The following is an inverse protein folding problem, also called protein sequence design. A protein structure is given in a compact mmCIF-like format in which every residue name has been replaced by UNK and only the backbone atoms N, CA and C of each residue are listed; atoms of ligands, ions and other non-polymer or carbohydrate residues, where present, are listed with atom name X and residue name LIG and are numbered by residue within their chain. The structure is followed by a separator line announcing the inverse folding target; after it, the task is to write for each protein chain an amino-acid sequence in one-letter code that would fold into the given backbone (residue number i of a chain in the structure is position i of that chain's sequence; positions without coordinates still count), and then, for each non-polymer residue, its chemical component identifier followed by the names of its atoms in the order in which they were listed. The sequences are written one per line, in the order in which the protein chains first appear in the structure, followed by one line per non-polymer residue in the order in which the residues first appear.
data_IF_610770750873
#
_entry.id   IF_610770750873
#
_cell.length_a   1.000
_cell.length_b   1.000
_cell.length_c   1.000
_cell.angle_alpha   90.00
_cell.angle_beta   90.00
_cell.angle_gamma   90.00
#
_symmetry.space_group_name_H-M   'P 1'
#
loop_
_entity.id
_entity.type
_entity.pdbx_description
1 polymer ?
#
# COMPACT_ATOMS: atom_id res chain seq x y z
N UNK A 1 -15.16 -12.94 -64.21
CA UNK A 1 -15.96 -12.77 -62.99
C UNK A 1 -15.17 -12.72 -61.44
N UNK A 2 -14.16 -12.50 -61.08
CA UNK A 2 -13.29 -13.06 -59.60
C UNK A 2 -14.04 -13.09 -58.46
N UNK A 3 -14.08 -13.89 -57.38
CA UNK A 3 -14.85 -14.61 -56.33
C UNK A 3 -14.00 -13.38 -55.38
N UNK A 4 -15.33 -12.36 -54.28
CA UNK A 4 -15.03 -11.73 -53.19
C UNK A 4 -13.88 -12.86 -52.24
N UNK A 5 -13.05 -12.11 -51.92
CA UNK A 5 -11.78 -12.63 -50.43
C UNK A 5 -12.51 -12.24 -49.55
N UNK A 6 -12.55 -13.44 -48.70
CA UNK A 6 -13.31 -13.19 -47.19
C UNK A 6 -12.19 -12.74 -46.52
N UNK A 7 -12.63 -11.45 -45.73
CA UNK A 7 -11.87 -10.63 -45.04
C UNK A 7 -11.68 -11.76 -43.71
N UNK A 8 -9.91 -12.16 -43.42
CA UNK A 8 -10.06 -12.52 -41.74
C UNK A 8 -10.15 -11.75 -41.15
N UNK A 9 -11.09 -11.75 -39.79
CA UNK A 9 -11.70 -11.19 -38.83
C UNK A 9 -10.54 -11.25 -38.16
N UNK A 10 -9.50 -10.31 -37.31
CA UNK A 10 -8.54 -10.72 -36.46
C UNK A 10 -9.23 -11.02 -34.83
N UNK A 11 -9.02 -12.29 -34.72
CA UNK A 11 -8.91 -12.48 -33.35
C UNK A 11 -8.65 -11.28 -32.17
N UNK A 12 -9.59 -11.64 -30.94
CA UNK A 12 -9.58 -10.91 -30.45
C UNK A 12 -8.41 -10.64 -29.34
N UNK A 13 -7.52 -9.80 -28.97
CA UNK A 13 -6.77 -9.50 -28.30
C UNK A 13 -6.65 -10.27 -26.86
N UNK A 14 -5.82 -11.48 -26.68
CA UNK A 14 -5.84 -12.17 -25.62
C UNK A 14 -5.80 -11.27 -24.08
N UNK A 15 -6.72 -11.28 -23.49
CA UNK A 15 -7.02 -10.39 -21.91
C UNK A 15 -5.36 -10.61 -21.10
N UNK A 16 -4.52 -9.43 -21.55
CA UNK A 16 -3.53 -8.79 -20.68
C UNK A 16 -4.28 -9.29 -19.33
N UNK A 17 -3.28 -10.30 -18.95
CA UNK A 17 -3.38 -10.42 -17.35
C UNK A 17 -3.27 -9.13 -16.52
N UNK A 18 -5.01 -8.46 -16.06
CA UNK A 18 -5.13 -8.01 -14.92
C UNK A 18 -4.11 -7.67 -14.04
N UNK A 19 -3.15 -7.03 -13.57
CA UNK A 19 -1.93 -6.95 -12.72
C UNK A 19 -2.89 -7.26 -11.34
N UNK A 20 -2.29 -7.74 -10.89
CA UNK A 20 -3.10 -8.32 -9.37
C UNK A 20 -3.58 -7.31 -8.42
N UNK A 21 -4.80 -6.87 -8.39
CA UNK A 21 -5.21 -5.79 -7.21
C UNK A 21 -4.47 -5.64 -6.25
N UNK A 22 -4.37 -4.55 -5.98
CA UNK A 22 -3.81 -3.70 -4.92
C UNK A 22 -4.62 -2.77 -4.12
N UNK A 23 -4.20 -2.55 -2.88
CA UNK A 23 -4.79 -1.82 -1.81
C UNK A 23 -3.94 -0.63 -1.54
N UNK A 24 -4.27 0.47 -1.37
CA UNK A 24 -3.94 1.36 -0.97
C UNK A 24 -4.12 2.19 0.97
N UNK A 25 -3.73 2.32 1.78
CA UNK A 25 -3.89 3.53 2.89
C UNK A 25 -3.99 4.61 2.93
N UNK A 26 -5.15 5.04 2.98
CA UNK A 26 -5.28 6.75 2.09
C UNK A 26 -4.29 7.87 3.18
N UNK A 27 -4.39 8.73 2.84
CA UNK A 27 -3.44 9.89 3.58
C UNK A 27 -4.64 10.66 4.56
N UNK A 28 -5.90 10.79 3.75
CA UNK A 28 -6.88 11.62 4.10
C UNK A 28 -7.86 11.03 5.86
N UNK A 29 -8.10 9.46 5.66
CA UNK A 29 -8.25 8.62 6.63
C UNK A 29 -7.73 7.74 7.21
N UNK A 30 -7.05 7.09 6.39
CA UNK A 30 -6.44 5.96 6.98
C UNK A 30 -6.92 4.50 6.69
N UNK A 31 -7.95 4.32 5.75
CA UNK A 31 -8.76 3.47 5.11
C UNK A 31 -7.71 2.85 4.00
N UNK A 32 -7.99 1.90 4.10
CA UNK A 32 -7.77 0.50 3.01
C UNK A 32 -8.81 0.80 1.69
N UNK A 33 -8.33 1.20 0.29
CA UNK A 33 -9.15 1.26 -0.97
C UNK A 33 -8.10 0.29 -1.74
N UNK A 34 -8.96 -0.34 -2.79
CA UNK A 34 -8.39 -0.81 -3.91
C UNK A 34 -8.21 0.22 -4.89
N UNK A 35 -7.35 -0.02 -5.78
CA UNK A 35 -6.75 1.41 -6.04
C UNK A 35 -5.59 0.49 -7.75
N UNK A 36 -5.65 1.67 -8.85
CA UNK A 36 -5.03 1.00 -9.71
C UNK A 36 -3.62 2.31 -9.51
N UNK A 37 -2.45 1.91 -10.33
CA UNK A 37 -1.27 2.88 -10.28
C UNK A 37 -0.98 3.41 -11.73
N UNK A 38 -0.82 4.59 -11.89
CA UNK A 38 0.09 5.06 -12.85
C UNK A 38 1.17 5.99 -13.10
N UNK A 39 1.96 6.27 -13.63
CA UNK A 39 3.08 7.36 -13.70
C UNK A 39 2.71 8.03 -14.53
N UNK A 40 2.59 9.37 -14.38
CA UNK A 40 1.98 10.64 -15.09
C UNK A 40 3.07 11.96 -14.86
N UNK A 41 3.77 12.06 -15.71
CA UNK A 41 5.06 13.07 -16.04
C UNK A 41 5.95 12.81 -14.93
N UNK A 42 6.23 11.62 -14.40
CA UNK A 42 7.04 11.23 -13.49
C UNK A 42 6.64 11.24 -11.75
N UNK A 43 5.18 11.58 -12.10
CA UNK A 43 4.39 11.15 -10.60
C UNK A 43 3.89 10.21 -10.30
N UNK A 44 3.95 9.81 -9.18
CA UNK A 44 2.90 8.57 -8.79
C UNK A 44 1.32 9.16 -8.38
N UNK A 45 0.74 8.30 -9.78
CA UNK A 45 -0.87 8.70 -9.27
C UNK A 45 -1.52 7.30 -8.92
N UNK A 46 -2.09 7.43 -7.90
CA UNK A 46 -2.55 6.39 -6.95
C UNK A 46 -4.51 7.05 -7.23
N UNK A 47 -5.01 5.84 -8.34
CA UNK A 47 -6.06 5.92 -8.65
C UNK A 47 -7.20 5.12 -8.06
N UNK A 48 -8.56 5.68 -7.32
CA UNK A 48 -9.43 4.78 -6.40
C UNK A 48 -10.60 4.09 -7.24
N UNK A 49 -10.18 2.75 -7.02
CA UNK A 49 -11.23 1.87 -8.61
C UNK A 49 -12.81 2.65 -8.42
N UNK A 50 -13.19 2.79 -6.88
CA UNK A 50 -14.93 2.92 -6.78
C UNK A 50 -15.01 4.69 -6.39
N UNK A 51 -14.20 5.58 -6.83
CA UNK A 51 -13.98 6.91 -6.47
C UNK A 51 -13.40 7.84 -7.87
N UNK A 52 -14.06 8.89 -8.22
CA UNK A 52 -13.89 9.88 -9.06
C UNK A 52 -12.51 10.57 -8.82
N UNK A 53 -11.66 10.70 -10.46
CA UNK A 53 -10.81 11.21 -10.58
C UNK A 53 -10.24 12.33 -9.62
N UNK A 54 -11.33 13.22 -8.87
CA UNK A 54 -11.02 14.15 -8.23
C UNK A 54 -10.52 13.53 -6.85
N UNK A 55 -9.87 12.64 -6.60
CA UNK A 55 -10.19 11.95 -5.31
C UNK A 55 -8.75 11.19 -5.29
N UNK A 56 -8.64 11.34 -6.83
CA UNK A 56 -6.93 10.49 -6.66
C UNK A 56 -5.66 11.62 -5.98
N UNK A 57 -4.90 10.24 -5.18
CA UNK A 57 -3.76 10.93 -4.68
C UNK A 57 -2.14 11.02 -5.61
N UNK A 58 -1.61 11.93 -5.41
CA UNK A 58 -0.26 12.17 -6.36
C UNK A 58 0.68 11.97 -5.35
N UNK A 59 1.88 11.78 -5.90
CA UNK A 59 3.56 11.70 -4.89
C UNK A 59 4.24 12.26 -6.32
N UNK A 60 4.74 13.46 -5.94
CA UNK A 60 6.09 13.83 -6.96
C UNK A 60 7.46 13.48 -6.26
N UNK A 61 8.43 13.21 -7.03
CA UNK A 61 9.65 12.87 -7.34
C UNK A 61 10.21 14.34 -6.08
N UNK A 62 11.38 14.01 -5.76
CA UNK A 62 12.13 14.93 -4.83
C UNK A 62 12.30 16.49 -6.04
N UNK A 63 13.10 15.89 -6.80
CA UNK A 63 13.12 16.67 -8.21
C UNK A 63 12.74 17.59 -8.51
N UNK A 64 10.83 17.16 -8.28
CA UNK A 64 9.84 17.84 -8.71
C UNK A 64 9.60 18.77 -7.38
N UNK A 65 10.05 18.96 -6.39
CA UNK A 65 9.84 19.68 -5.36
C UNK A 65 8.54 18.69 -4.65
N UNK A 66 8.69 17.34 -4.59
CA UNK A 66 7.69 16.31 -3.76
C UNK A 66 8.46 16.12 -2.07
N UNK A 67 7.70 15.67 -0.99
CA UNK A 67 8.03 15.31 -0.06
C UNK A 67 8.47 14.18 0.31
N UNK A 68 9.36 13.46 -0.48
CA UNK A 68 10.04 12.24 -0.27
C UNK A 68 11.25 12.15 -0.49
N UNK A 69 11.64 13.01 0.48
CA UNK A 69 13.28 13.95 1.20
C UNK A 69 13.93 12.58 1.39
N UNK A 70 13.42 11.45 2.15
CA UNK A 70 14.39 11.13 2.41
C UNK A 70 13.89 9.16 2.31
N UNK A 71 15.12 8.39 2.88
CA UNK A 71 14.72 6.90 2.55
C UNK A 71 13.35 6.69 3.74
N UNK A 72 13.23 7.27 4.48
CA UNK A 72 12.30 7.20 5.26
C UNK A 72 10.89 7.18 5.10
N UNK A 73 10.80 8.29 3.97
CA UNK A 73 9.40 8.93 3.51
C UNK A 73 9.07 7.65 1.96
N UNK A 74 10.37 7.01 1.74
CA UNK A 74 10.09 6.24 0.76
C UNK A 74 9.56 4.39 1.04
N UNK A 75 9.90 4.76 2.69
CA UNK A 75 9.77 3.50 2.94
C UNK A 75 8.36 3.38 3.75
N UNK A 76 8.20 4.66 4.17
CA UNK A 76 6.33 5.01 4.66
C UNK A 76 5.48 4.85 3.65
N UNK A 77 6.03 5.50 2.37
CA UNK A 77 5.16 5.29 0.99
C UNK A 77 4.84 4.33 0.42
N UNK A 78 5.82 2.94 0.62
CA UNK A 78 5.58 1.43 0.39
C UNK A 78 4.94 1.12 1.25
N UNK A 79 4.92 1.31 2.48
CA UNK A 79 3.94 0.70 4.06
C UNK A 79 2.77 0.76 3.31
N UNK A 80 2.18 1.78 2.77
CA UNK A 80 0.88 2.64 2.02
C UNK A 80 0.34 1.53 1.47
N UNK A 81 0.79 0.87 0.65
CA UNK A 81 0.55 -0.49 -0.48
C UNK A 81 0.72 -1.86 0.39
N UNK A 82 -0.67 -2.90 -0.42
CA UNK A 82 -0.53 -4.02 0.33
C UNK A 82 -1.12 -4.75 -0.89
N UNK A 83 -0.90 -5.92 -1.40
CA UNK A 83 -1.70 -7.06 -1.73
C UNK A 83 -3.26 -6.81 -1.29
N UNK A 84 -3.92 -7.39 -2.31
CA UNK A 84 -5.60 -7.45 -1.57
C UNK A 84 -5.72 -8.23 -1.36
N UNK A 85 -6.47 -7.53 0.29
CA UNK A 85 -7.16 -8.79 1.33
C UNK A 85 -8.25 -9.22 1.17
N UNK A 86 -8.04 -10.83 1.23
CA UNK A 86 -9.13 -11.84 1.48
C UNK A 86 -10.01 -11.76 2.33
N UNK A 87 -11.66 -11.54 1.37
CA UNK A 87 -12.12 -12.64 3.00
C UNK A 87 -12.15 -13.62 3.65
N UNK A 88 -12.27 -13.61 4.86
CA UNK A 88 -12.30 -14.99 5.59
C UNK A 88 -13.19 -16.15 4.82
N UNK A 89 -12.72 -16.92 4.77
CA UNK A 89 -13.56 -17.89 3.75
C UNK A 89 -13.81 -19.23 5.35
N UNK A 90 -15.67 -18.98 6.05
CA UNK A 90 -16.05 -19.91 6.58
C UNK A 90 -15.52 -21.06 7.00
N UNK A 91 -14.97 -21.78 6.21
CA UNK A 91 -14.17 -23.41 6.19
C UNK A 91 -12.69 -23.02 6.83
N UNK A 92 -12.31 -21.69 6.97
CA UNK A 92 -10.85 -21.01 7.44
C UNK A 92 -10.82 -20.51 8.64
N UNK A 93 -12.22 -20.42 9.02
CA UNK A 93 -11.68 -19.27 10.28
C UNK A 93 -11.43 -20.05 11.37
N UNK A 94 -11.07 -21.49 11.78
CA UNK A 94 -10.84 -22.04 12.41
C UNK A 94 -9.13 -22.04 12.54
N UNK A 95 -8.54 -21.98 11.17
CA UNK A 95 -7.09 -21.72 11.18
C UNK A 95 -6.09 -20.44 11.44
N UNK A 96 -7.51 -19.14 11.55
CA UNK A 96 -6.82 -18.25 12.44
C UNK A 96 -5.79 -18.27 13.77
N UNK A 97 -5.12 -17.64 14.50
CA UNK A 97 -4.44 -17.41 15.28
C UNK A 97 -4.40 -15.68 16.16
N UNK A 98 -4.29 -15.95 17.52
CA UNK A 98 -3.93 -14.79 17.94
C UNK A 98 -2.97 -14.49 17.44
N UNK A 99 -2.68 -12.54 17.49
CA UNK A 99 -1.90 -11.88 16.50
C UNK A 99 -1.88 -11.70 15.33
N UNK A 100 -2.53 -12.77 14.40
CA UNK A 100 -2.89 -12.34 12.79
C UNK A 100 -3.15 -11.01 12.39
N UNK A 101 -2.46 -10.54 11.74
CA UNK A 101 -2.95 -9.14 11.31
C UNK A 101 -3.81 -9.16 9.70
N UNK A 102 -5.14 -8.38 10.46
CA UNK A 102 -6.70 -8.63 9.68
C UNK A 102 -6.53 -7.22 9.44
N UNK A 103 -7.82 -7.02 8.16
CA UNK A 103 -8.24 -5.91 7.38
C UNK A 103 -9.86 -6.31 8.16
N UNK A 104 -10.31 -4.81 9.23
CA UNK A 104 -11.65 -5.20 9.28
C UNK A 104 -12.37 -4.30 9.14
N UNK A 105 -13.61 -4.85 8.20
CA UNK A 105 -14.68 -3.84 7.92
C UNK A 105 -15.45 -3.06 9.43
N UNK A 106 -15.24 -1.14 9.39
CA UNK A 106 -15.41 -0.38 10.18
C UNK A 106 -16.93 0.64 10.18
N UNK A 107 -17.85 0.23 10.66
CA UNK A 107 -18.79 1.54 10.49
C UNK A 107 -18.85 2.37 11.19
N UNK A 108 -18.50 3.45 10.90
CA UNK A 108 -17.81 4.88 11.49
C UNK A 108 -19.49 5.50 11.77
N UNK A 109 -19.67 5.12 10.29
CA UNK A 109 -20.49 6.34 9.92
C UNK A 109 -21.67 5.31 8.78
N UNK A 110 -23.15 5.98 9.26
CA UNK A 110 -24.42 4.76 8.80
C UNK A 110 -24.13 4.65 7.29
N UNK A 111 -24.04 3.84 7.12
CA UNK A 111 -24.28 3.96 5.36
C UNK A 111 -22.68 3.47 4.62
N UNK A 112 -21.73 3.60 5.43
CA UNK A 112 -20.44 3.76 5.36
C UNK A 112 -19.48 2.53 5.71
N UNK A 113 -19.09 1.78 5.08
CA UNK A 113 -17.89 0.59 5.61
C UNK A 113 -16.67 1.28 4.90
N UNK A 114 -15.95 0.88 6.21
CA UNK A 114 -14.17 1.24 5.48
C UNK A 114 -13.71 0.85 6.20
N UNK A 115 -12.58 0.28 5.97
CA UNK A 115 -11.24 -0.54 6.07
C UNK A 115 -10.50 -0.61 6.67
N UNK A 116 -10.22 -0.91 7.97
CA UNK A 116 -8.54 -0.52 9.05
C UNK A 116 -7.88 -1.57 9.17
N UNK A 117 -6.63 -1.36 9.92
CA UNK A 117 -5.79 -2.68 10.24
C UNK A 117 -6.11 -3.15 11.78
N UNK A 118 -6.24 -4.26 12.03
CA UNK A 118 -6.31 -4.68 13.47
C UNK A 118 -5.77 -6.04 13.64
N UNK A 119 -5.49 -6.79 14.64
CA UNK A 119 -4.72 -7.73 14.94
C UNK A 119 -5.77 -8.86 15.72
N UNK A 120 -5.66 -10.03 15.82
CA UNK A 120 -6.57 -11.04 16.23
C UNK A 120 -6.64 -11.21 17.73
N UNK A 121 -7.44 -10.53 18.57
CA UNK A 121 -6.80 -11.21 19.97
C UNK A 121 -7.77 -12.62 20.27
N UNK A 122 -8.89 -12.60 19.83
CA UNK A 122 -9.38 -14.24 20.22
C UNK A 122 -10.36 -14.72 19.40
N UNK A 123 -10.93 -15.80 19.53
CA UNK A 123 -11.92 -16.60 18.16
C UNK A 123 -12.95 -17.15 19.69
N UNK A 124 -14.20 -16.69 19.32
CA UNK A 124 -15.40 -17.24 20.10
C UNK A 124 -16.39 -18.47 19.31
N UNK A 125 -15.80 -19.31 19.37
CA UNK A 125 -15.98 -20.63 18.07
C UNK A 125 -17.91 -20.69 18.16
N UNK A 126 -18.17 -20.90 16.94
CA UNK A 126 -19.81 -20.94 17.23
C UNK A 126 -19.60 -22.21 16.08
N UNK A 127 -21.07 -22.85 16.59
CA UNK A 127 -21.61 -24.12 15.42
C UNK A 127 -21.37 -23.62 14.05
N UNK A 128 -20.91 -24.56 13.01
CA UNK A 128 -21.26 -23.50 11.54
C UNK A 128 -22.16 -25.04 10.99
N UNK A 129 -23.14 -24.01 10.27
CA UNK A 129 -24.73 -24.50 9.50
C UNK A 129 -23.78 -24.66 8.39
N UNK A 130 -24.52 -25.92 7.39
CA UNK A 130 -24.46 -25.89 6.21
C UNK A 130 -25.79 -25.29 5.31
N UNK A 131 -26.18 -24.68 4.64
CA UNK A 131 -26.96 -24.25 4.08
C UNK A 131 -26.93 -24.14 3.00
N UNK A 132 -28.22 -24.92 1.58
CA UNK A 132 -27.74 -25.32 0.09
C UNK A 132 -26.08 -25.48 -0.13
N UNK A 133 -25.54 -26.53 1.09
CA UNK A 133 -23.96 -26.52 0.32
C UNK A 133 -22.97 -25.64 0.76
N UNK A 134 -23.33 -24.20 1.11
CA UNK A 134 -22.38 -23.21 1.39
C UNK A 134 -22.19 -23.47 2.84
N UNK A 135 -21.13 -23.53 3.60
CA UNK A 135 -20.99 -23.66 4.96
C UNK A 135 -20.53 -22.15 5.60
N UNK A 136 -22.12 -21.46 6.69
CA UNK A 136 -22.36 -20.31 7.70
C UNK A 136 -21.86 -20.28 8.75
N UNK A 137 -20.64 -19.25 8.56
CA UNK A 137 -19.28 -19.38 9.68
C UNK A 137 -20.82 -18.34 10.88
N UNK A 138 -20.64 -18.56 11.77
CA UNK A 138 -21.16 -17.52 13.27
C UNK A 138 -19.99 -17.52 14.21
N UNK A 139 -19.28 -17.58 14.13
CA UNK A 139 -18.15 -17.93 14.65
C UNK A 139 -17.59 -15.96 14.86
N UNK A 140 -17.45 -15.27 16.16
CA UNK A 140 -17.20 -14.20 16.37
C UNK A 140 -15.42 -14.40 16.19
N UNK A 141 -15.05 -13.23 16.21
CA UNK A 141 -13.39 -12.33 16.20
C UNK A 141 -13.46 -11.56 16.86
N UNK A 142 -12.73 -11.30 18.26
CA UNK A 142 -12.31 -10.24 19.01
C UNK A 142 -10.93 -10.10 18.34
N UNK A 143 -11.21 -8.43 18.04
CA UNK A 143 -9.85 -7.62 17.32
C UNK A 143 -9.83 -6.65 18.05
N UNK A 144 -8.36 -5.99 17.97
CA UNK A 144 -7.56 -4.97 18.67
C UNK A 144 -7.61 -4.42 17.33
N UNK A 145 -7.78 -3.35 17.27
CA UNK A 145 -7.61 -1.65 16.64
C UNK A 145 -6.05 -1.33 16.13
N UNK A 146 -5.54 -1.31 15.63
CA UNK A 146 -4.20 -1.01 15.07
C UNK A 146 -4.23 0.07 14.61
N UNK A 147 -4.68 0.66 13.94
CA UNK A 147 -5.45 1.64 12.94
C UNK A 147 -6.11 2.48 13.06
N UNK A 148 -7.37 3.43 12.50
CA UNK A 148 -8.03 3.95 12.01
C UNK A 148 -8.81 4.68 13.60
N UNK A 149 -10.14 5.26 13.58
CA UNK A 149 -10.87 5.83 14.40
C UNK A 149 -11.06 5.00 16.01
N UNK A 150 -11.05 3.83 16.18
CA UNK A 150 -11.07 3.08 16.95
C UNK A 150 -9.58 2.21 17.59
N UNK A 151 -8.25 2.79 17.23
CA UNK A 151 -7.25 1.96 17.40
C UNK A 151 -7.10 2.50 18.92
N UNK A 152 -6.21 1.04 19.24
CA UNK A 152 -6.22 0.56 20.94
C UNK A 152 -7.44 -0.25 20.88
N UNK A 153 -8.61 -0.23 20.82
CA UNK A 153 -10.01 -0.77 21.38
C UNK A 153 -10.29 -2.15 20.50
N UNK A 154 -10.57 -2.66 21.79
CA UNK A 154 -11.33 -3.76 21.21
C UNK A 154 -12.54 -3.94 20.95
N UNK A 155 -12.83 -4.94 20.12
CA UNK A 155 -14.27 -5.42 19.25
C UNK A 155 -14.71 -6.50 19.08
N UNK A 156 -15.51 -7.17 19.03
CA UNK A 156 -16.19 -8.50 18.31
C UNK A 156 -16.66 -8.01 17.27
N UNK A 157 -16.13 -8.69 15.90
CA UNK A 157 -16.40 -8.96 14.99
C UNK A 157 -16.99 -10.24 14.18
N UNK A 158 -18.23 -9.96 13.31
CA UNK A 158 -18.49 -10.84 12.04
C UNK A 158 -17.62 -11.24 11.46
N UNK A 159 -17.21 -12.59 10.84
CA UNK A 159 -16.62 -12.92 9.81
C UNK A 159 -16.73 -12.30 8.40
N UNK A 160 -17.77 -11.79 7.96
CA UNK A 160 -18.61 -10.43 6.99
C UNK A 160 -17.73 -9.19 7.12
N UNK A 161 -17.01 -9.41 8.27
CA UNK A 161 -16.20 -7.77 7.93
C UNK A 161 -14.49 -8.09 8.42
N UNK A 162 -14.30 -9.70 7.78
CA UNK A 162 -12.53 -10.12 8.55
C UNK A 162 -12.03 -10.49 7.07
N UNK A 163 -11.35 -9.71 6.74
CA UNK A 163 -10.07 -9.82 5.81
C UNK A 163 -8.82 -10.40 6.03
N UNK A 164 -8.30 -11.22 5.56
CA UNK A 164 -6.80 -11.98 6.02
C UNK A 164 -6.21 -11.12 5.17
N UNK A 165 -4.63 -9.91 6.27
CA UNK A 165 -3.79 -9.55 5.40
C UNK A 165 -2.79 -10.43 4.60
N UNK A 166 -2.23 -10.46 3.51
CA UNK A 166 -1.18 -11.58 3.04
C UNK A 166 0.12 -11.40 3.75
N UNK A 167 0.81 -12.03 4.56
CA UNK A 167 1.88 -11.49 5.21
C UNK A 167 3.59 -11.45 4.28
N UNK A 168 3.53 -12.43 3.56
CA UNK A 168 4.73 -13.20 3.03
C UNK A 168 5.16 -12.64 1.57
N UNK A 169 4.43 -12.11 0.78
CA UNK A 169 5.51 -10.92 -0.26
C UNK A 169 4.94 -9.43 -0.46
N UNK A 170 6.30 -8.91 -0.73
CA UNK A 170 6.07 -7.28 -0.93
C UNK A 170 5.40 -7.46 -2.24
N UNK A 171 4.35 -6.07 -2.24
CA UNK A 171 4.06 -5.81 -3.53
C UNK A 171 4.99 -6.11 -4.52
N UNK A 172 4.23 -6.43 -6.11
CA UNK A 172 5.06 -6.49 -6.78
C UNK A 172 4.26 -5.88 -7.84
N UNK A 173 3.92 -4.36 -7.93
CA UNK A 173 3.46 -3.55 -8.95
C UNK A 173 4.50 -2.92 -9.86
N UNK A 174 4.30 -3.03 -10.74
CA UNK A 174 5.76 -2.52 -11.68
C UNK A 174 5.59 -1.02 -11.49
N UNK A 175 4.65 -0.19 -11.83
CA UNK A 175 4.42 1.60 -11.58
C UNK A 175 4.88 1.81 -10.44
N UNK A 176 4.45 1.21 -9.11
CA UNK A 176 4.89 1.47 -7.81
C UNK A 176 6.70 1.29 -7.59
N UNK A 177 6.81 0.11 -8.22
CA UNK A 177 8.26 -0.40 -7.85
C UNK A 177 9.24 0.94 -9.48
N UNK A 178 8.52 0.77 -10.39
CA UNK A 178 9.78 1.91 -11.09
C UNK A 178 9.61 3.32 -10.38
N UNK A 179 8.49 3.71 -9.72
CA UNK A 179 8.47 5.30 -9.13
C UNK A 179 9.42 5.20 -7.54
N UNK A 180 9.45 3.85 -7.03
CA UNK A 180 10.13 3.97 -5.96
C UNK A 180 11.29 3.43 -5.81
N UNK A 181 12.07 3.38 -6.74
CA UNK A 181 13.54 2.97 -7.33
C UNK A 181 14.10 4.63 -7.79
N UNK A 182 13.33 5.27 -8.61
CA UNK A 182 13.97 6.47 -9.34
C UNK A 182 13.74 7.44 -7.79
N UNK A 183 12.96 7.48 -7.09
CA UNK A 183 12.93 7.92 -5.76
C UNK A 183 13.80 7.82 -5.09
N UNK A 184 14.15 6.54 -4.79
CA UNK A 184 15.52 6.16 -3.83
C UNK A 184 16.44 6.24 -4.05
N UNK A 185 16.67 6.52 -5.66
CA UNK A 185 18.36 6.96 -6.47
C UNK A 185 18.41 8.40 -5.94
N UNK A 186 17.59 9.45 -6.24
CA UNK A 186 17.75 10.67 -6.00
C UNK A 186 17.76 11.25 -4.90
N UNK A 187 16.81 10.20 -3.75
CA UNK A 187 17.48 10.85 -2.72
C UNK A 187 19.22 10.68 -1.64
N UNK A 188 19.42 8.84 -2.26
CA UNK A 188 21.02 8.67 -1.89
C UNK A 188 21.92 9.67 -2.67
N UNK A 189 21.50 9.97 -4.26
CA UNK A 189 22.41 11.22 -4.66
C UNK A 189 22.72 12.90 -3.98
N UNK A 190 21.06 13.21 -3.44
CA UNK A 190 21.38 14.10 -2.51
C UNK A 190 22.30 13.92 -0.93
N UNK A 191 22.40 12.76 -0.65
CA UNK A 191 23.06 12.42 0.75
C UNK A 191 24.40 12.54 0.53
N UNK A 192 24.75 11.83 -0.55
CA UNK A 192 26.24 11.44 -1.64
C UNK A 192 26.82 13.01 -1.45
N UNK A 193 26.14 14.02 -2.10
CA UNK A 193 26.67 15.08 -2.15
C UNK A 193 27.06 16.16 -1.67
N UNK A 194 26.00 15.93 -0.30
CA UNK A 194 26.36 16.84 1.06
C UNK A 194 27.18 16.42 1.96
N UNK A 195 27.77 15.02 1.61
CA UNK A 195 28.51 14.35 2.68
C UNK A 195 30.11 14.95 2.10
N UNK A 196 30.00 15.44 0.51
CA UNK A 196 31.23 15.54 -0.26
C UNK A 196 31.69 17.35 -0.41
N UNK A 197 30.88 17.75 0.16
CA UNK A 197 30.65 19.27 0.35
C UNK A 197 31.00 20.13 1.76
N UNK A 198 31.30 18.90 2.62
CA UNK A 198 31.48 18.95 4.18
C UNK A 198 33.17 19.09 4.64
N UNK A 199 33.78 19.04 3.74
CA UNK A 199 35.42 19.22 3.78
C UNK A 199 36.26 20.30 3.06
N UNK A 200 36.19 21.36 3.74
CA UNK A 200 37.14 22.12 4.08
C UNK A 200 37.78 23.42 5.10
N UNK A 201 37.83 22.99 6.02
CA UNK A 201 38.81 24.02 6.64
C UNK A 201 39.64 24.69 6.21
N UNK A 202 39.99 25.46 6.15
CA UNK A 202 41.73 25.96 5.96
C UNK A 202 42.30 25.98 7.13
N UNK A 203 43.59 25.26 6.98
CA UNK A 203 44.38 25.49 7.44
C UNK A 203 45.24 26.86 7.56
N UNK A 204 45.45 27.21 8.32
CA UNK A 204 45.87 29.10 8.54
C UNK A 204 47.10 28.58 9.08
N UNK A 205 48.13 28.57 7.79
CA UNK A 205 49.65 28.41 8.38
C UNK A 205 50.64 29.70 7.46
N UNK A 206 50.69 30.53 8.24
CA UNK A 206 51.77 31.48 8.05
C UNK A 206 52.29 32.25 9.20
N UNK A 207 53.78 32.02 9.03
CA UNK A 207 55.11 32.22 7.70
C UNK A 207 55.57 33.38 8.84
N UNK A 208 56.59 32.89 8.91
CA UNK A 208 57.93 33.59 9.68
C UNK A 208 58.30 34.72 9.14
N UNK A 209 59.24 35.51 9.85
CA UNK A 209 60.64 36.47 9.82
C UNK A 209 60.43 37.84 10.25
N UNK A 210 61.09 38.89 10.44
CA UNK A 210 62.58 38.84 11.24
C UNK A 210 62.62 40.41 11.57
N UNK A 211 63.74 40.32 12.73
CA UNK A 211 64.85 41.50 12.81
C UNK A 211 64.52 42.67 13.74
N UNK A 212 65.47 42.72 14.50
CA UNK A 212 65.92 43.93 15.19
C UNK A 212 64.68 45.09 16.02
N UNK A 213 65.20 46.13 16.91
CA UNK A 213 66.19 46.92 17.53
C UNK A 213 66.42 46.56 18.89
#
# INVERSE_FOLDING_TARGET
MPTARKRKTRAPPTPRRRPPGLEYRAKSDGSWYSVRLALQEGSLRVMYEEFLEATDEWYDPPAAGGDLASPRDVAALRARFRAVSTALEGARCRDLRPGARLCVGCDIVVGELKFYDAVLDSVTAAKHETVDGEELCACRFTVRWTEGPRAGGLEQVGIDKVYCVRATRPVQDPVLSQFLDVVTKAVSNVEGNAMTTGARLPKTGEGETAHLV
#
